data_IF_946954809328
#
_entry.id   IF_946954809328
#
_cell.length_a   1.000
_cell.length_b   1.000
_cell.length_c   1.000
_cell.angle_alpha   90.00
_cell.angle_beta   90.00
_cell.angle_gamma   90.00
#
_symmetry.space_group_name_H-M   'P 1'
#
loop_
_entity.id
_entity.type
_entity.pdbx_description
1 polymer ?
#
# COMPACT_ATOMS: atom_id res chain seq x y z
N UNK A 1 -2.92 1.48 -20.65
CA UNK A 1 -3.36 2.68 -19.83
C UNK A 1 -3.64 2.45 -18.43
N UNK A 2 -2.62 2.65 -17.01
CA UNK A 2 -2.61 2.21 -16.15
C UNK A 2 -4.23 2.64 -15.12
N UNK A 3 -4.94 1.19 -15.17
CA UNK A 3 -6.30 1.45 -14.06
C UNK A 3 -6.15 1.88 -12.79
N UNK A 4 -7.08 2.80 -13.15
CA UNK A 4 -7.18 3.55 -11.70
C UNK A 4 -8.33 2.50 -11.46
N UNK A 5 -7.91 1.64 -10.11
CA UNK A 5 -8.45 1.14 -8.78
C UNK A 5 -8.84 1.83 -8.12
N UNK A 6 -10.48 1.94 -8.09
CA UNK A 6 -11.49 2.60 -6.84
C UNK A 6 -11.35 1.94 -5.72
N UNK A 7 -11.14 2.28 -4.66
CA UNK A 7 -11.27 1.31 -3.34
C UNK A 7 -12.02 2.47 -2.29
N UNK A 8 -13.34 1.49 -1.71
CA UNK A 8 -14.32 2.22 -0.69
C UNK A 8 -13.35 1.79 0.70
N UNK A 9 -14.08 2.88 1.35
CA UNK A 9 -12.79 2.74 2.88
C UNK A 9 -13.68 3.45 3.56
N UNK A 10 -14.00 2.43 4.94
CA UNK A 10 -14.88 3.10 6.00
C UNK A 10 -13.91 4.02 6.96
N UNK A 11 -14.00 5.77 7.24
CA UNK A 11 -12.65 6.11 8.12
C UNK A 11 -13.64 6.63 8.89
N UNK A 12 -13.64 6.76 10.47
CA UNK A 12 -13.45 7.39 11.71
C UNK A 12 -13.85 8.83 11.12
N UNK A 13 -14.99 9.60 12.11
CA UNK A 13 -14.87 10.91 12.20
C UNK A 13 -14.04 11.70 12.35
N UNK A 14 -12.90 11.05 13.12
CA UNK A 14 -11.57 11.98 13.61
C UNK A 14 -10.97 11.73 12.35
N UNK A 15 -10.91 10.55 11.54
CA UNK A 15 -9.98 10.83 10.65
C UNK A 15 -10.45 11.22 9.08
N UNK A 16 -11.79 11.57 8.79
CA UNK A 16 -12.30 12.54 7.91
C UNK A 16 -11.81 13.81 8.30
N UNK A 17 -12.00 14.51 9.16
CA UNK A 17 -11.50 15.84 10.19
C UNK A 17 -10.36 15.79 9.74
N UNK A 18 -9.22 15.03 10.29
CA UNK A 18 -7.67 14.95 9.96
C UNK A 18 -7.69 14.81 8.28
N UNK A 19 -8.26 14.40 7.87
CA UNK A 19 -8.06 15.00 5.83
C UNK A 19 -8.48 15.78 5.40
N UNK A 20 -10.51 16.32 5.63
CA UNK A 20 -10.53 17.30 5.89
C UNK A 20 -9.55 18.85 5.73
N UNK A 21 -8.82 18.51 7.13
CA UNK A 21 -7.63 19.66 7.21
C UNK A 21 -6.68 19.74 6.21
N UNK A 22 -6.30 18.33 6.20
CA UNK A 22 -5.00 18.67 5.11
C UNK A 22 -5.42 19.43 3.58
N UNK A 23 -6.53 19.09 3.14
CA UNK A 23 -7.26 19.34 1.83
C UNK A 23 -6.89 21.20 2.08
N UNK A 24 -7.81 21.27 3.53
CA UNK A 24 -8.10 22.92 3.29
C UNK A 24 -6.49 23.81 3.51
N UNK A 25 -5.96 22.96 4.05
CA UNK A 25 -4.25 23.86 3.98
C UNK A 25 -3.86 23.97 2.68
N UNK A 26 -4.49 23.31 1.53
CA UNK A 26 -4.07 23.55 -0.01
C UNK A 26 -2.88 22.59 -0.04
N UNK A 27 -2.57 21.62 0.70
CA UNK A 27 -1.31 20.70 0.42
C UNK A 27 -1.82 19.28 -0.44
N UNK A 28 -3.22 19.10 -0.91
CA UNK A 28 -3.93 17.98 -1.34
C UNK A 28 -4.94 18.70 -1.65
N UNK A 29 -5.21 17.61 -3.41
CA UNK A 29 -6.76 18.19 -4.13
C UNK A 29 -7.48 17.42 -3.43
N UNK A 30 -7.60 15.87 -2.85
CA UNK A 30 -8.33 14.88 -2.52
C UNK A 30 -8.45 13.66 -1.55
N UNK A 31 -8.80 13.60 -1.32
CA UNK A 31 -8.89 12.51 0.03
C UNK A 31 -7.77 11.33 -0.58
N UNK A 32 -7.82 10.63 -1.71
CA UNK A 32 -7.35 9.99 -1.95
C UNK A 32 -5.65 10.08 -2.16
N UNK A 33 -5.18 11.50 -2.39
CA UNK A 33 -3.71 11.61 -2.23
C UNK A 33 -3.57 11.73 -0.92
N UNK A 34 -4.25 12.27 0.08
CA UNK A 34 -4.26 12.38 1.37
C UNK A 34 -3.38 11.20 1.79
N UNK A 35 -4.49 10.23 1.52
CA UNK A 35 -4.26 8.29 1.73
C UNK A 35 -3.22 8.38 1.68
N UNK A 36 -2.61 8.03 0.11
CA UNK A 36 -1.64 7.70 -0.47
C UNK A 36 -0.08 8.57 0.36
N UNK A 37 -0.21 9.28 1.09
CA UNK A 37 0.72 10.15 1.22
C UNK A 37 0.83 9.42 2.62
N UNK A 38 0.34 9.39 3.27
CA UNK A 38 0.08 8.61 5.00
C UNK A 38 0.54 7.66 4.52
N UNK A 39 -0.02 6.62 3.51
CA UNK A 39 0.51 5.22 3.15
C UNK A 39 2.13 5.14 2.77
N UNK A 40 2.80 6.31 2.24
CA UNK A 40 3.44 6.54 1.64
C UNK A 40 5.06 6.53 3.39
N UNK A 41 4.16 7.67 4.13
CA UNK A 41 4.89 7.71 5.32
C UNK A 41 4.82 6.68 6.35
N UNK A 42 3.89 5.45 6.41
CA UNK A 42 3.86 4.81 7.12
C UNK A 42 4.95 3.50 6.39
N UNK A 43 5.34 3.55 5.00
CA UNK A 43 5.85 2.50 4.49
C UNK A 43 7.25 2.72 5.03
N UNK A 44 7.53 4.03 5.32
CA UNK A 44 8.87 4.67 5.24
C UNK A 44 9.64 3.98 7.32
N UNK A 45 8.23 4.25 7.38
CA UNK A 45 8.59 3.17 9.17
C UNK A 45 8.20 2.04 9.53
N UNK A 46 7.45 1.61 8.37
CA UNK A 46 7.28 0.04 8.37
C UNK A 46 6.97 -0.43 6.96
N UNK A 47 8.66 -1.07 6.25
CA UNK A 47 8.68 -1.24 4.85
C UNK A 47 7.88 -2.70 4.69
N UNK A 48 7.05 -2.43 3.74
CA UNK A 48 6.11 -3.61 2.98
C UNK A 48 6.90 -5.12 3.10
N UNK A 49 8.38 -4.97 2.71
CA UNK A 49 9.19 -6.14 3.05
C UNK A 49 9.23 -6.80 4.29
N UNK A 50 8.98 -6.32 5.42
CA UNK A 50 8.65 -6.94 6.84
C UNK A 50 7.14 -8.04 6.56
N UNK A 51 6.90 -7.21 5.84
CA UNK A 51 5.03 -7.73 5.55
C UNK A 51 5.21 -9.21 4.27
N UNK A 52 6.21 -9.46 3.52
CA UNK A 52 6.40 -10.12 2.66
C UNK A 52 6.54 -11.48 3.49
N UNK A 53 5.24 -12.50 3.12
CA UNK A 53 5.19 -13.99 3.40
C UNK A 53 6.48 -14.30 2.24
N UNK A 54 7.22 -15.65 3.16
CA UNK A 54 8.14 -16.44 3.19
C UNK A 54 8.18 -16.78 1.36
N UNK A 55 8.65 -16.32 0.15
CA UNK A 55 8.82 -16.65 -0.89
C UNK A 55 8.98 -17.69 -1.35
N UNK A 56 8.36 -18.95 -1.42
CA UNK A 56 8.17 -20.27 -1.29
C UNK A 56 8.98 -20.22 -2.00
N UNK A 57 11.11 -21.38 -1.53
CA UNK A 57 11.91 -21.86 -2.00
C UNK A 57 11.35 -22.19 -4.07
N UNK A 58 11.51 -22.27 -4.95
CA UNK A 58 11.31 -22.78 -6.07
C UNK A 58 12.53 -23.87 -6.08
N UNK A 59 12.35 -24.75 -5.50
CA UNK A 59 13.14 -25.56 -6.12
C UNK A 59 13.15 -26.58 -7.16
N UNK A 60 13.52 -25.83 -8.09
CA UNK A 60 14.58 -25.99 -9.23
C UNK A 60 15.69 -26.78 -8.83
N UNK A 61 15.46 -28.06 -8.75
CA UNK A 61 16.99 -29.17 -9.12
C UNK A 61 16.38 -30.46 -8.36
N UNK A 62 15.98 -31.46 -9.56
CA UNK A 62 15.89 -32.58 -9.54
C UNK A 62 16.11 -32.99 -10.85
N UNK A 63 17.43 -32.77 -11.47
CA UNK A 63 17.59 -33.56 -12.87
C UNK A 63 18.54 -34.99 -12.36
N UNK A 64 17.71 -35.96 -12.52
CA UNK A 64 17.99 -37.32 -12.64
C UNK A 64 17.64 -38.32 -13.85
N UNK A 65 18.36 -38.63 -14.81
CA UNK A 65 18.21 -39.54 -15.64
C UNK A 65 17.54 -40.99 -15.40
N UNK A 66 16.41 -41.45 -14.97
CA UNK A 66 16.44 -42.89 -15.47
C UNK A 66 17.20 -43.62 -16.55
N UNK A 67 18.54 -44.51 -16.25
CA UNK A 67 18.28 -45.88 -17.08
C UNK A 67 18.68 -46.45 -16.41
#
# INVERSE_FOLDING_TARGET
MPTRKTMNVSMTPELKRSVAARIAAGRYRTASEVVRAALRLLDREEPLETIRPPQGGERGDHVGPSR
#
